data_IF_776780091847
#
_entry.id   IF_776780091847
#
_cell.length_a   1.000
_cell.length_b   1.000
_cell.length_c   1.000
_cell.angle_alpha   90.00
_cell.angle_beta   90.00
_cell.angle_gamma   90.00
#
_symmetry.space_group_name_H-M   'P 1'
#
loop_
_entity.id
_entity.type
_entity.pdbx_description
1 polymer ?
#
# COMPACT_ATOMS: atom_id res chain seq x y z
N UNK A 1 12.88 -12.73 -3.95
CA UNK A 1 12.72 -12.46 -5.21
C UNK A 1 11.48 -11.44 -5.83
N UNK A 2 10.46 -11.68 -5.24
CA UNK A 2 9.34 -11.01 -5.43
C UNK A 2 9.26 -9.78 -4.75
N UNK A 3 9.41 -9.69 -4.10
CA UNK A 3 9.95 -7.70 -2.97
C UNK A 3 10.83 -7.30 -4.14
N UNK A 4 11.74 -7.63 -4.24
CA UNK A 4 13.10 -7.07 -5.46
C UNK A 4 12.34 -6.15 -6.67
N UNK A 5 11.23 -7.33 -7.21
CA UNK A 5 10.92 -7.17 -8.63
C UNK A 5 9.68 -5.95 -8.44
N UNK A 6 9.49 -6.07 -7.57
CA UNK A 6 8.53 -5.10 -6.68
C UNK A 6 8.69 -3.84 -6.43
N UNK A 7 9.82 -3.61 -5.76
CA UNK A 7 10.71 -2.89 -5.74
C UNK A 7 11.63 -1.93 -7.11
N UNK A 8 11.96 -2.53 -7.82
CA UNK A 8 12.38 -2.68 -9.55
C UNK A 8 10.94 -1.83 -10.42
N UNK A 9 9.53 -1.82 -9.79
CA UNK A 9 8.34 -1.65 -10.28
C UNK A 9 8.77 -2.41 -12.05
N UNK A 10 8.50 -3.75 -12.06
CA UNK A 10 8.62 -4.89 -12.77
C UNK A 10 7.52 -6.17 -12.72
N UNK A 11 6.20 -5.85 -12.52
CA UNK A 11 5.11 -6.89 -12.29
C UNK A 11 5.31 -7.78 -13.21
N UNK A 12 5.53 -7.53 -14.60
CA UNK A 12 5.87 -8.35 -15.74
C UNK A 12 6.84 -10.01 -15.00
N UNK A 13 7.69 -9.84 -14.44
CA UNK A 13 9.28 -10.08 -14.24
C UNK A 13 8.36 -11.36 -13.00
N UNK A 14 7.87 -10.13 -11.83
CA UNK A 14 7.52 -10.82 -10.95
C UNK A 14 6.28 -11.66 -11.07
N UNK A 15 5.35 -11.86 -12.34
CA UNK A 15 4.39 -12.64 -12.50
C UNK A 15 4.80 -13.90 -12.95
N UNK A 16 5.95 -13.55 -13.83
CA UNK A 16 6.68 -15.15 -13.79
C UNK A 16 7.29 -15.86 -13.19
N UNK A 17 7.96 -15.32 -12.17
CA UNK A 17 8.71 -16.02 -10.76
C UNK A 17 7.10 -16.36 -10.02
N UNK A 18 6.59 -15.99 -9.97
CA UNK A 18 5.20 -16.27 -8.54
C UNK A 18 4.40 -17.22 -8.95
N UNK A 19 4.20 -17.35 -10.58
CA UNK A 19 3.70 -18.66 -11.37
C UNK A 19 4.76 -19.40 -10.86
N UNK A 20 5.41 -19.32 -11.47
CA UNK A 20 6.39 -20.66 -11.32
C UNK A 20 6.54 -21.29 -10.03
N UNK A 21 6.93 -20.12 -8.97
CA UNK A 21 6.71 -20.90 -7.76
C UNK A 21 5.66 -21.69 -7.06
N UNK A 22 4.06 -20.88 -7.20
CA UNK A 22 3.03 -21.34 -7.02
C UNK A 22 3.09 -23.08 -7.96
N UNK A 23 3.68 -22.99 -8.92
CA UNK A 23 3.19 -24.26 -9.80
C UNK A 23 4.42 -26.03 -9.31
N UNK A 24 5.79 -25.33 -8.84
CA UNK A 24 6.68 -25.91 -7.90
C UNK A 24 5.66 -26.15 -6.68
N UNK A 25 5.27 -25.43 -6.05
CA UNK A 25 4.99 -25.88 -4.55
C UNK A 25 3.53 -26.70 -4.85
N UNK A 26 2.66 -26.33 -5.58
CA UNK A 26 1.42 -27.43 -5.93
C UNK A 26 2.25 -29.05 -6.50
N UNK A 27 3.09 -28.79 -6.86
CA UNK A 27 4.01 -30.11 -7.45
C UNK A 27 4.28 -31.27 -6.26
N UNK A 28 4.99 -30.28 -5.34
CA UNK A 28 5.92 -30.80 -4.04
C UNK A 28 4.84 -31.39 -3.00
N UNK A 29 3.74 -31.06 -3.08
CA UNK A 29 2.79 -31.33 -2.10
C UNK A 29 3.07 -30.51 -0.58
N UNK A 30 3.91 -29.38 -1.16
CA UNK A 30 4.55 -28.48 0.65
C UNK A 30 3.10 -27.74 0.83
N UNK A 31 2.71 -27.83 1.89
CA UNK A 31 1.28 -26.77 1.91
C UNK A 31 2.11 -25.54 2.15
N UNK A 32 3.31 -25.39 3.14
CA UNK A 32 4.05 -24.74 3.48
C UNK A 32 4.56 -23.35 2.70
N UNK A 33 5.05 -23.90 1.75
CA UNK A 33 5.67 -23.15 0.49
C UNK A 33 4.40 -22.76 -0.81
N UNK A 34 2.98 -23.53 -0.56
CA UNK A 34 2.09 -23.70 -1.23
C UNK A 34 0.90 -22.70 -0.59
N UNK A 35 0.96 -22.21 0.55
CA UNK A 35 0.96 -21.54 1.40
C UNK A 35 0.85 -19.65 0.99
N UNK A 36 2.57 -19.94 1.25
CA UNK A 36 3.33 -18.59 0.71
C UNK A 36 3.18 -18.52 -0.42
N UNK A 37 3.50 -19.06 -1.40
CA UNK A 37 3.09 -19.02 -3.03
C UNK A 37 1.34 -17.97 -3.19
N UNK A 38 0.54 -18.76 -2.41
CA UNK A 38 -0.57 -18.27 -2.80
C UNK A 38 -1.03 -16.87 -2.14
N UNK A 39 -0.44 -16.59 -0.64
CA UNK A 39 -0.54 -15.40 -0.49
C UNK A 39 0.42 -14.12 -1.35
N UNK A 40 1.53 -14.23 -2.32
CA UNK A 40 2.19 -13.44 -3.17
C UNK A 40 1.77 -13.67 -4.08
N UNK A 41 0.87 -14.54 -4.38
CA UNK A 41 0.23 -14.20 -5.60
C UNK A 41 -0.89 -13.65 -5.94
N UNK A 42 -1.77 -13.60 -4.69
CA UNK A 42 -2.83 -12.91 -3.98
C UNK A 42 -2.22 -11.47 -4.29
N UNK A 43 -1.46 -10.87 -3.43
CA UNK A 43 -1.17 -9.35 -2.97
C UNK A 43 -0.45 -8.81 -4.23
N UNK A 44 -0.22 -9.58 -5.30
CA UNK A 44 0.23 -9.13 -6.88
C UNK A 44 -1.26 -9.32 -7.63
N UNK A 45 -2.20 -9.91 -7.63
CA UNK A 45 -2.88 -9.71 -8.72
C UNK A 45 -3.72 -8.45 -8.03
N UNK A 46 -4.15 -8.60 -6.86
CA UNK A 46 -4.17 -7.41 -5.92
C UNK A 46 -3.99 -5.77 -6.50
N UNK A 47 -2.82 -6.07 -6.38
CA UNK A 47 -1.81 -4.98 -6.94
C UNK A 47 -2.27 -4.34 -8.90
N UNK A 48 -2.29 -5.50 -9.46
CA UNK A 48 -2.48 -5.17 -10.73
C UNK A 48 -3.68 -4.62 -10.82
N UNK A 49 -5.25 -5.00 -10.33
CA UNK A 49 -6.00 -4.60 -10.71
C UNK A 49 -7.04 -5.94 -11.08
N UNK A 50 -6.56 -6.80 -10.99
CA UNK A 50 -7.06 -8.52 -11.35
C UNK A 50 -7.88 -8.83 -9.85
N UNK A 51 -8.55 -8.74 -9.92
CA UNK A 51 -9.51 -8.45 -8.60
C UNK A 51 -10.46 -9.82 -8.48
N UNK A 52 -11.42 -10.40 -9.91
CA UNK A 52 -12.06 -11.60 -9.77
C UNK A 52 -10.50 -13.12 -9.29
N UNK A 53 -9.43 -12.53 -9.92
CA UNK A 53 -8.07 -13.33 -9.74
C UNK A 53 -7.77 -13.43 -8.01
N UNK A 54 -7.84 -12.41 -7.95
CA UNK A 54 -7.01 -12.44 -6.52
C UNK A 54 -8.08 -12.88 -5.72
N UNK A 55 -9.20 -12.66 -6.28
CA UNK A 55 -10.78 -13.15 -5.05
C UNK A 55 -10.63 -14.80 -4.89
N UNK A 56 -10.43 -15.52 -6.70
CA UNK A 56 -10.34 -16.51 -6.30
C UNK A 56 -8.92 -17.10 -5.49
N UNK A 57 -7.80 -16.39 -6.04
CA UNK A 57 -6.87 -16.94 -4.84
C UNK A 57 -6.95 -16.73 -3.71
N UNK A 58 -7.54 -15.73 -2.90
CA UNK A 58 -8.00 -15.75 -1.78
C UNK A 58 -9.17 -17.22 -1.44
N UNK A 59 -10.04 -16.95 -2.10
CA UNK A 59 -10.91 -18.79 -1.60
C UNK A 59 -9.67 -19.85 -1.37
N UNK A 60 -8.82 -19.49 -2.17
CA UNK A 60 -7.69 -21.05 -1.98
C UNK A 60 -6.57 -20.71 -0.63
N UNK A 61 -6.63 -20.01 -0.46
CA UNK A 61 -5.73 -18.88 0.22
C UNK A 61 -6.03 -19.19 1.87
N UNK A 62 -7.31 -18.74 2.01
CA UNK A 62 -7.80 -18.84 3.17
C UNK A 62 -8.60 -19.95 4.03
N UNK A 63 -8.42 -21.09 3.23
CA UNK A 63 -8.61 -22.22 4.40
C UNK A 63 -7.88 -23.24 4.75
N UNK A 64 -6.39 -22.80 4.25
CA UNK A 64 -5.21 -23.24 4.64
C UNK A 64 -4.93 -23.07 6.18
N UNK A 65 -5.53 -22.14 6.54
CA UNK A 65 -5.73 -21.67 8.34
C UNK A 65 -3.93 -20.72 7.97
N UNK A 66 -3.79 -20.49 9.44
CA UNK A 66 -2.97 -19.45 10.01
C UNK A 66 -1.47 -20.65 10.64
N UNK A 67 -1.94 -21.49 10.91
CA UNK A 67 -0.70 -21.91 11.85
C UNK A 67 0.41 -22.43 11.15
N UNK A 68 1.19 -21.55 10.93
CA UNK A 68 2.60 -21.53 10.18
C UNK A 68 3.78 -21.52 11.05
N UNK A 69 4.33 -21.76 10.41
CA UNK A 69 6.41 -21.26 11.34
C UNK A 69 6.24 -19.44 11.02
N UNK A 70 7.05 -19.04 11.82
CA UNK A 70 7.22 -17.65 11.77
C UNK A 70 8.03 -17.09 10.53
N UNK A 71 9.00 -18.18 10.53
CA UNK A 71 9.89 -18.07 8.96
C UNK A 71 8.71 -18.12 7.60
N UNK A 72 7.75 -18.65 7.71
CA UNK A 72 7.04 -19.12 6.26
C UNK A 72 5.83 -17.87 6.42
N UNK A 73 5.17 -17.62 7.61
CA UNK A 73 4.24 -16.49 7.88
C UNK A 73 4.07 -15.42 9.26
N UNK A 74 4.17 -14.50 9.03
CA UNK A 74 3.45 -13.70 10.57
C UNK A 74 2.34 -13.40 10.82
N UNK A 75 1.86 -13.67 11.74
CA UNK A 75 0.32 -13.70 12.21
C UNK A 75 -0.25 -11.94 11.76
N UNK A 76 -1.28 -11.93 11.07
CA UNK A 76 -2.05 -10.14 10.22
C UNK A 76 -1.33 -10.16 9.00
N UNK A 77 -0.30 -10.61 8.69
CA UNK A 77 -0.21 -10.27 7.50
C UNK A 77 -0.81 -10.88 5.69
N UNK A 78 -1.09 -11.86 6.29
CA UNK A 78 -2.93 -11.86 4.92
C UNK A 78 -4.05 -11.54 5.40
N UNK A 79 -4.01 -10.91 6.44
CA UNK A 79 -5.19 -10.41 6.74
C UNK A 79 -5.10 -8.60 6.23
N UNK A 80 -3.71 -8.05 6.75
CA UNK A 80 -3.39 -6.76 6.25
C UNK A 80 -3.52 -6.88 4.52
N UNK A 81 -2.76 -7.82 4.28
CA UNK A 81 -3.16 -7.95 2.33
C UNK A 81 -4.39 -7.98 2.00
N UNK A 82 -5.78 -8.47 2.65
CA UNK A 82 -6.61 -8.51 1.99
C UNK A 82 -7.08 -7.76 2.36
N UNK A 83 -7.46 -6.49 3.76
CA UNK A 83 -7.67 -5.26 4.07
C UNK A 83 -7.50 -4.07 3.25
N UNK A 84 -6.01 -4.99 2.37
CA UNK A 84 -5.40 -3.86 1.21
C UNK A 84 -6.55 -3.72 0.17
N UNK A 85 -6.51 -4.98 0.21
CA UNK A 85 -7.21 -5.37 -1.46
C UNK A 85 -8.10 -5.06 -1.40
N UNK A 86 -9.32 -4.96 -0.33
CA UNK A 86 -10.68 -4.48 0.25
C UNK A 86 -10.72 -2.51 0.00
N UNK A 87 -9.43 -2.24 0.56
CA UNK A 87 -9.19 -0.81 0.47
C UNK A 87 -9.23 -0.20 -1.44
N UNK A 88 -8.74 -1.01 -2.05
CA UNK A 88 -8.74 -0.43 -3.36
C UNK A 88 -9.39 -0.79 -4.14
N UNK A 89 -10.59 -1.80 -3.28
CA UNK A 89 -11.87 -2.15 -4.54
C UNK A 89 -12.84 -1.24 -3.78
N UNK A 90 -12.29 0.21 -2.61
CA UNK A 90 -13.14 1.06 -2.35
C UNK A 90 -14.18 0.01 -0.50
N UNK A 91 -14.18 -0.77 -0.35
CA UNK A 91 -14.82 -1.87 0.27
C UNK A 91 -14.34 -2.11 1.98
N UNK A 92 -13.16 -1.38 2.32
CA UNK A 92 -12.69 -1.94 3.22
C UNK A 92 -13.71 -1.05 4.45
N UNK A 93 -13.61 -2.32 5.21
CA UNK A 93 -14.18 -1.48 6.67
C UNK A 93 -13.17 -1.95 8.08
N UNK A 94 -13.85 -1.25 9.47
CA UNK A 94 -13.13 -1.20 10.11
C UNK A 94 -12.79 -3.07 10.72
N UNK A 95 -13.58 -3.14 10.87
CA UNK A 95 -13.74 -4.96 10.96
C UNK A 95 -12.43 -6.00 10.21
N UNK A 96 -12.13 -5.11 9.18
CA UNK A 96 -11.05 -5.82 8.43
C UNK A 96 -9.51 -5.28 8.93
N UNK A 97 -9.67 -4.23 9.57
CA UNK A 97 -8.45 -3.73 9.78
C UNK A 97 -8.04 -4.43 11.52
N UNK A 98 -9.35 -4.65 12.19
CA UNK A 98 -9.22 -5.60 13.38
C UNK A 98 -8.83 -6.70 13.61
N UNK A 99 -9.54 -7.25 13.05
CA UNK A 99 -8.87 -8.45 12.12
C UNK A 99 -7.44 -8.96 12.23
N UNK A 100 -6.77 -8.24 11.66
CA UNK A 100 -5.60 -8.32 11.50
C UNK A 100 -4.44 -7.67 11.76
N UNK A 101 -5.48 -6.63 12.96
CA UNK A 101 -4.62 -5.83 14.52
C UNK A 101 -4.55 -7.02 15.45
N UNK A 102 -5.71 -7.78 15.67
CA UNK A 102 -5.94 -9.15 16.19
C UNK A 102 -5.07 -10.08 16.28
N UNK A 103 -4.77 -10.16 15.32
CA UNK A 103 -3.60 -11.63 14.57
C UNK A 103 -1.97 -10.69 14.40
N UNK A 104 -1.57 -9.44 14.31
CA UNK A 104 -0.54 -9.00 14.21
C UNK A 104 -0.01 -8.60 15.65
N UNK A 105 -0.57 -8.22 16.49
CA UNK A 105 0.00 -7.75 18.07
C UNK A 105 0.44 -9.19 18.69
N UNK A 106 -0.62 -9.86 18.91
CA UNK A 106 0.25 -11.35 19.72
C UNK A 106 1.33 -11.80 18.91
N UNK A 107 1.25 -11.90 17.58
CA UNK A 107 2.25 -12.20 16.57
C UNK A 107 3.53 -11.15 16.42
N UNK A 108 3.68 -10.63 17.41
CA UNK A 108 4.77 -9.49 17.42
C UNK A 108 5.14 -8.78 16.17
N UNK A 109 4.58 -9.01 15.10
CA UNK A 109 4.25 -8.66 13.68
C UNK A 109 4.47 -7.13 13.59
N UNK A 110 5.37 -5.90 14.57
CA UNK A 110 5.77 -5.02 14.58
C UNK A 110 5.38 -4.38 12.81
N UNK A 111 5.93 -4.68 11.66
CA UNK A 111 6.24 -4.24 10.43
C UNK A 111 4.81 -4.09 10.05
N UNK A 112 4.01 -5.49 10.28
CA UNK A 112 2.20 -5.13 9.76
C UNK A 112 1.24 -4.60 11.06
N UNK A 113 2.02 -4.30 12.13
CA UNK A 113 1.29 -3.34 13.06
C UNK A 113 1.20 -1.59 12.24
N UNK A 114 2.45 -1.32 12.03
CA UNK A 114 2.48 -0.50 11.50
C UNK A 114 1.99 0.53 10.23
N UNK A 115 2.25 -0.84 9.33
CA UNK A 115 1.44 -1.32 8.13
C UNK A 115 -0.26 -0.77 8.07
N UNK A 116 -0.70 -1.38 8.92
CA UNK A 116 -2.65 -1.59 9.56
C UNK A 116 -2.16 0.09 10.13
N UNK A 117 -1.83 1.10 11.14
CA UNK A 117 -2.08 2.43 11.29
C UNK A 117 -1.97 3.22 10.03
N UNK A 118 -0.96 2.70 8.97
CA UNK A 118 -0.74 3.38 7.66
C UNK A 118 -1.93 3.23 6.72
N UNK A 119 -2.86 2.03 6.66
CA UNK A 119 -3.47 1.63 6.16
C UNK A 119 -4.95 2.40 7.19
N UNK A 120 -4.79 2.46 7.81
CA UNK A 120 -6.18 3.17 8.59
C UNK A 120 -6.28 4.36 8.65
N UNK A 121 -4.86 4.95 8.65
CA UNK A 121 -4.79 6.46 8.34
C UNK A 121 -4.94 6.81 6.59
N UNK A 122 -5.25 6.26 5.64
CA UNK A 122 -5.12 6.42 4.34
C UNK A 122 -6.70 5.83 4.25
N UNK A 123 -7.46 5.37 4.85
CA UNK A 123 -8.76 4.74 4.61
C UNK A 123 -10.04 6.02 5.26
N UNK A 124 -9.50 6.62 6.10
CA UNK A 124 -9.59 7.46 6.73
C UNK A 124 -10.00 8.96 6.05
N UNK A 125 -8.71 9.36 5.68
CA UNK A 125 -8.30 10.59 4.66
C UNK A 125 -9.28 10.24 3.47
N UNK A 126 -9.25 9.19 2.79
CA UNK A 126 -10.32 9.14 1.71
C UNK A 126 -11.75 8.95 2.25
N UNK A 127 -12.08 9.45 3.45
CA UNK A 127 -13.18 9.57 4.09
C UNK A 127 -13.19 11.33 4.14
N UNK A 128 -12.82 11.78 4.43
CA UNK A 128 -12.58 13.34 4.71
C UNK A 128 -11.96 13.40 6.31
N UNK A 129 -11.93 12.06 6.81
CA UNK A 129 -11.99 11.97 8.30
C UNK A 129 -10.43 12.69 9.36
N UNK A 130 -10.37 13.52 9.21
CA UNK A 130 -8.74 14.57 8.98
C UNK A 130 -8.48 14.17 10.12
N UNK A 131 -8.99 14.01 11.55
CA UNK A 131 -8.74 13.71 12.79
C UNK A 131 -8.41 12.72 13.49
N UNK A 132 -9.08 11.48 13.34
CA UNK A 132 -8.52 10.19 13.53
C UNK A 132 -7.49 9.58 12.20
N UNK A 133 -7.28 10.52 10.89
CA UNK A 133 -5.83 9.89 10.29
C UNK A 133 -4.73 10.36 11.05
N UNK A 134 -4.78 11.72 11.37
CA UNK A 134 -3.54 12.35 12.36
C UNK A 134 -3.19 11.04 13.40
N UNK A 135 -4.57 10.76 14.11
CA UNK A 135 -3.81 9.89 15.53
C UNK A 135 -3.24 8.61 14.67
N UNK A 136 -4.09 7.73 13.94
CA UNK A 136 -3.44 6.63 12.78
C UNK A 136 -2.09 6.87 12.25
N UNK A 137 -1.92 7.83 11.26
CA UNK A 137 -0.76 8.35 10.90
C UNK A 137 0.42 8.51 11.41
N UNK A 138 0.14 9.51 12.88
CA UNK A 138 1.10 9.65 13.69
C UNK A 138 1.85 8.71 14.14
N UNK A 139 0.79 7.19 14.57
CA UNK A 139 1.29 6.19 15.09
C UNK A 139 2.23 5.10 13.93
N UNK A 140 2.16 5.01 12.83
CA UNK A 140 2.86 4.78 11.65
C UNK A 140 4.26 5.43 11.89
N UNK A 141 4.11 6.53 11.65
CA UNK A 141 5.32 7.11 11.51
C UNK A 141 6.38 7.41 13.01
N UNK A 142 5.73 7.48 13.95
CA UNK A 142 6.26 7.10 15.47
C UNK A 142 7.04 5.48 15.35
N UNK A 143 6.50 4.92 15.03
CA UNK A 143 6.84 3.42 14.81
C UNK A 143 8.01 3.43 14.13
N UNK A 144 7.39 3.91 12.58
CA UNK A 144 8.93 3.95 11.60
C UNK A 144 10.70 5.02 12.08
N UNK A 145 10.44 5.80 12.66
CA UNK A 145 11.13 6.68 13.24
C UNK A 145 11.87 5.84 14.93
N UNK A 146 10.84 4.92 15.50
CA UNK A 146 11.63 3.92 16.63
C UNK A 146 12.85 2.92 15.86
N UNK A 147 12.65 2.60 14.65
CA UNK A 147 13.60 1.99 14.02
C UNK A 147 14.27 2.53 13.17
N UNK A 148 14.65 3.66 13.25
CA UNK A 148 15.54 4.48 12.39
C UNK A 148 15.17 4.46 10.86
N UNK A 149 14.22 4.30 10.60
CA UNK A 149 13.28 4.42 9.17
C UNK A 149 12.19 5.60 9.28
N UNK A 150 12.84 6.25 7.66
CA UNK A 150 11.47 6.72 7.03
C UNK A 150 10.35 5.80 6.45
N UNK A 151 9.08 6.53 6.76
CA UNK A 151 7.64 5.95 5.96
C UNK A 151 7.55 7.04 4.79
N UNK A 152 7.86 7.40 4.23
CA UNK A 152 7.66 8.61 3.28
C UNK A 152 5.99 8.36 2.71
N UNK A 153 5.32 7.63 3.04
CA UNK A 153 4.02 7.37 2.12
C UNK A 153 2.74 8.09 4.05
N UNK A 154 3.09 7.67 5.10
CA UNK A 154 2.78 7.65 5.80
C UNK A 154 3.12 9.33 6.21
N UNK A 155 4.21 9.18 6.05
CA UNK A 155 4.55 10.74 6.47
C UNK A 155 3.75 11.71 5.62
N UNK A 156 3.70 11.78 4.23
CA UNK A 156 2.64 12.44 3.62
C UNK A 156 1.77 12.80 3.78
N UNK A 157 0.96 11.61 3.80
CA UNK A 157 -0.33 11.36 4.00
C UNK A 157 -0.66 12.13 5.54
N UNK A 158 0.61 12.28 6.55
CA UNK A 158 0.53 12.63 7.40
C UNK A 158 0.07 14.62 7.77
N UNK A 159 0.98 14.93 6.53
CA UNK A 159 1.16 16.17 6.39
C UNK A 159 -0.43 16.33 5.85
N UNK A 160 -0.69 15.45 4.39
CA UNK A 160 -2.06 16.14 4.23
C UNK A 160 -3.28 16.19 5.34
N UNK A 161 -3.83 15.01 6.12
CA UNK A 161 -4.40 15.25 7.48
C UNK A 161 -4.09 16.63 8.05
N UNK A 162 -2.65 16.79 8.28
CA UNK A 162 -2.68 18.09 8.89
C UNK A 162 -2.69 19.29 8.38
N UNK A 163 -2.70 19.71 7.69
CA UNK A 163 -2.91 20.54 6.39
C UNK A 163 -4.25 20.72 6.35
N UNK A 164 -5.16 20.07 6.19
CA UNK A 164 -6.59 19.75 6.30
C UNK A 164 -7.33 20.58 7.45
N UNK A 165 -6.29 20.23 8.76
CA UNK A 165 -7.14 20.27 10.07
C UNK A 165 -6.58 22.21 10.15
N UNK A 166 -5.53 22.67 9.59
CA UNK A 166 -4.79 23.97 9.77
C UNK A 166 -3.62 23.58 10.67
N UNK A 167 -3.41 22.43 10.81
CA UNK A 167 -1.85 22.31 11.81
C UNK A 167 -0.79 22.30 11.42
N UNK A 168 -0.72 22.20 9.88
CA UNK A 168 0.52 22.36 9.41
C UNK A 168 1.14 23.40 9.21
N UNK A 169 2.10 24.53 9.88
CA UNK A 169 2.35 25.81 10.13
C UNK A 169 3.16 26.34 8.65
N UNK A 170 4.08 25.26 8.26
CA UNK A 170 4.08 25.90 6.68
C UNK A 170 4.21 24.39 5.92
N UNK A 171 3.59 24.39 5.54
CA UNK A 171 2.71 23.67 3.85
C UNK A 171 3.95 23.37 3.07
N UNK A 172 4.19 24.51 2.57
CA UNK A 172 5.36 24.27 1.20
C UNK A 172 6.40 23.60 1.78
N UNK A 173 7.18 24.18 2.75
CA UNK A 173 8.59 23.71 3.21
C UNK A 173 8.41 22.38 3.77
N UNK A 174 7.42 21.91 3.90
CA UNK A 174 7.04 20.33 4.37
C UNK A 174 7.00 19.64 2.99
N UNK A 175 6.14 20.17 2.25
CA UNK A 175 5.92 19.28 0.69
C UNK A 175 7.21 19.43 0.38
N UNK A 176 8.04 20.24 0.36
CA UNK A 176 9.68 19.92 0.16
C UNK A 176 10.46 19.23 0.37
N UNK A 177 10.88 19.04 1.78
CA UNK A 177 11.09 18.27 2.65
C UNK A 177 10.64 16.40 2.27
N UNK A 178 9.67 16.69 2.40
CA UNK A 178 8.89 15.20 1.80
C UNK A 178 9.51 14.96 0.74
N UNK A 179 9.65 16.08 -0.43
CA UNK A 179 10.30 15.75 -1.66
C UNK A 179 11.38 15.10 -1.77
N UNK A 180 11.99 15.12 -0.84
CA UNK A 180 13.70 15.02 -0.58
C UNK A 180 13.97 13.65 -0.20
N UNK A 181 12.75 12.85 0.06
CA UNK A 181 13.19 11.22 0.54
C UNK A 181 13.24 10.43 -0.40
N UNK A 182 14.23 9.36 0.31
CA UNK A 182 14.78 8.62 -1.13
C UNK A 182 13.89 8.23 -1.95
N UNK A 183 12.82 7.67 -1.38
CA UNK A 183 11.86 7.18 -2.53
C UNK A 183 10.36 8.13 -1.62
N UNK A 184 10.11 9.49 -2.51
CA UNK A 184 8.92 10.73 -2.21
C UNK A 184 7.48 9.97 -2.39
N UNK A 185 6.57 9.64 -2.05
CA UNK A 185 5.57 9.18 -2.16
C UNK A 185 4.58 10.24 -2.77
N UNK A 186 4.73 10.37 -4.33
CA UNK A 186 4.79 11.37 -5.68
C UNK A 186 3.21 11.11 -5.47
N UNK A 187 1.87 10.46 -5.03
CA UNK A 187 0.64 10.59 -5.18
C UNK A 187 0.55 11.47 -4.07
N UNK A 188 0.81 11.44 -3.21
CA UNK A 188 0.30 11.76 -1.83
C UNK A 188 0.96 13.45 -1.94
N UNK A 189 2.47 13.29 -2.46
CA UNK A 189 2.63 14.73 -2.58
C UNK A 189 2.28 15.73 -3.71
N UNK A 190 1.45 15.18 -4.54
CA UNK A 190 0.52 15.89 -5.86
C UNK A 190 -0.62 16.28 -5.03
N UNK A 191 -1.46 15.69 -4.21
CA UNK A 191 -2.41 15.72 -3.36
C UNK A 191 -2.13 16.85 -2.71
N UNK A 192 -0.91 17.23 -1.94
CA UNK A 192 -0.28 17.85 -1.20
C UNK A 192 -0.58 19.23 -1.60
N UNK A 193 0.55 19.34 -2.60
CA UNK A 193 0.30 20.80 -3.58
C UNK A 193 -0.80 20.84 -4.13
N UNK A 194 -1.41 20.38 -4.32
CA UNK A 194 -2.84 20.75 -5.38
C UNK A 194 -3.78 21.45 -3.73
N UNK A 195 -3.54 20.93 -2.79
CA UNK A 195 -4.39 21.34 -1.55
C UNK A 195 -3.56 22.46 -1.22
N UNK A 196 -2.70 23.40 -0.80
CA UNK A 196 -1.96 24.07 -0.63
C UNK A 196 -1.99 25.35 -2.35
N UNK A 197 -2.75 24.45 -3.82
CA UNK A 197 -2.38 25.20 -3.97
C UNK A 197 -1.62 26.15 -5.80
N UNK A 198 -0.76 24.76 -5.53
CA UNK A 198 0.44 25.35 -6.21
C UNK A 198 0.54 23.57 -7.47
N UNK A 199 -0.31 24.13 -7.94
CA UNK A 199 -0.51 23.58 -8.90
C UNK A 199 0.25 22.62 -10.26
N UNK A 200 1.79 23.57 -10.26
CA UNK A 200 3.21 23.45 -11.01
C UNK A 200 3.76 22.20 -10.52
N UNK A 201 3.72 22.15 -9.05
CA UNK A 201 4.39 21.20 -8.20
C UNK A 201 3.16 19.83 -8.70
N UNK A 202 2.09 20.06 -8.14
CA UNK A 202 0.72 19.16 -7.77
C UNK A 202 1.23 18.35 -9.38
N UNK A 203 1.16 18.84 -10.94
CA UNK A 203 0.91 18.10 -11.86
C UNK A 203 2.35 17.67 -11.97
N UNK A 204 3.68 18.46 -11.62
CA UNK A 204 4.82 17.13 -11.58
C UNK A 204 4.87 16.17 -10.94
N UNK A 205 4.49 15.89 -9.37
CA UNK A 205 4.39 14.69 -9.14
C UNK A 205 3.57 13.78 -9.47
N UNK A 206 1.98 14.13 -10.17
CA UNK A 206 0.91 13.36 -10.30
C UNK A 206 1.57 12.94 -11.94
N UNK A 207 2.65 13.31 -12.29
CA UNK A 207 2.83 13.09 -13.50
C UNK A 207 4.44 11.68 -13.15
N UNK A 208 4.79 12.15 -12.37
CA UNK A 208 6.02 10.99 -11.93
C UNK A 208 4.83 10.02 -10.91
N UNK A 209 3.85 10.45 -10.69
CA UNK A 209 3.37 8.97 -9.82
C UNK A 209 2.34 8.11 -10.99
N UNK A 210 2.03 8.52 -12.00
CA UNK A 210 1.61 8.17 -13.19
C UNK A 210 2.35 7.41 -13.59
N UNK A 211 3.23 8.12 -14.21
CA UNK A 211 4.99 7.06 -15.12
C UNK A 211 5.50 5.75 -13.63
N UNK A 212 5.01 5.71 -12.33
CA UNK A 212 5.57 4.83 -11.65
C UNK A 212 4.05 3.88 -11.90
N UNK A 213 3.40 4.08 -11.96
CA UNK A 213 1.91 2.84 -12.01
C UNK A 213 1.62 2.60 -13.17
N UNK A 214 2.41 3.05 -14.21
CA UNK A 214 2.29 2.54 -15.79
C UNK A 214 3.20 1.64 -15.22
N UNK A 215 4.38 1.51 -14.63
CA UNK A 215 4.86 0.07 -14.68
C UNK A 215 5.28 -0.32 -15.97
N UNK A 216 5.19 -1.51 -16.07
CA UNK A 216 5.31 -2.36 -17.79
C UNK A 216 4.59 -1.96 -18.59
N UNK A 217 3.57 -1.26 -18.65
CA UNK A 217 2.46 -0.78 -19.67
C UNK A 217 0.88 -2.27 -18.58
N UNK A 218 0.16 -2.11 -19.58
CA UNK A 218 -1.18 -2.84 -19.67
C UNK A 218 -0.26 -4.35 -19.93
N UNK A 219 -0.99 -5.38 -19.58
CA UNK A 219 -1.92 -5.59 -18.69
C UNK A 219 -1.11 -5.76 -16.87
N UNK A 220 0.26 -5.13 -16.87
CA UNK A 220 0.95 -5.06 -15.95
C UNK A 220 1.46 -3.67 -15.23
N UNK A 221 -0.32 -2.76 -15.00
CA UNK A 221 0.20 -1.66 -14.45
C UNK A 221 -0.66 -1.84 -13.12
N UNK A 222 0.18 -0.65 -11.62
CA UNK A 222 -0.50 -0.50 -10.65
C UNK A 222 -2.09 -0.17 -10.70
N UNK A 223 -2.72 -0.61 -10.87
CA UNK A 223 -3.94 -0.41 -11.27
C UNK A 223 -4.83 0.57 -10.10
N UNK A 224 -4.88 0.50 -8.66
CA UNK A 224 -5.29 1.78 -8.18
C UNK A 224 -4.12 2.96 -8.24
N UNK A 225 -2.98 2.71 -8.17
CA UNK A 225 -2.43 3.99 -8.14
C UNK A 225 -2.41 4.74 -9.21
N UNK A 226 -2.24 3.75 -10.71
CA UNK A 226 -2.86 4.69 -12.21
C UNK A 226 -3.86 5.41 -12.33
N UNK A 227 -5.22 4.58 -11.69
CA UNK A 227 -6.46 4.94 -11.50
C UNK A 227 -6.76 6.52 -10.86
N UNK A 228 -5.71 6.50 -9.60
CA UNK A 228 -5.79 7.79 -8.84
C UNK A 228 -4.82 8.78 -9.39
N UNK A 229 -3.65 8.89 -9.83
CA UNK A 229 -3.08 9.77 -10.59
C UNK A 229 -3.42 10.44 -11.89
N UNK A 230 -4.03 9.10 -12.64
CA UNK A 230 -5.01 9.68 -13.58
C UNK A 230 -6.23 10.89 -13.12
N UNK A 231 -6.85 10.59 -12.01
CA UNK A 231 -7.85 11.66 -12.02
C UNK A 231 -7.09 12.94 -11.29
N UNK A 232 -6.02 12.64 -10.84
CA UNK A 232 -5.67 13.61 -10.49
C UNK A 232 -5.04 14.58 -11.47
N UNK A 233 -4.38 14.11 -12.74
CA UNK A 233 -3.73 14.69 -14.02
C UNK A 233 -4.89 15.50 -14.30
N UNK A 234 -6.38 14.61 -14.70
CA UNK A 234 -7.40 15.23 -14.83
C UNK A 234 -8.03 16.27 -14.73
N UNK A 235 -7.99 16.51 -13.22
CA UNK A 235 -7.97 17.33 -12.19
C UNK A 235 -7.15 18.82 -12.39
N UNK A 236 -5.71 18.20 -12.84
CA UNK A 236 -5.11 19.37 -13.06
C UNK A 236 -4.84 19.88 -14.71
N UNK A 237 -5.67 19.49 -15.75
CA UNK A 237 -5.90 19.94 -17.12
C UNK A 237 -4.60 18.95 -17.73
N UNK A 238 -4.41 18.41 -17.13
CA UNK A 238 -2.87 17.77 -17.40
C UNK A 238 -3.69 16.48 -18.16
N UNK A 239 -3.30 15.83 -19.78
CA UNK A 239 -3.41 15.09 -20.50
C UNK A 239 -2.39 14.08 -20.51
#
# INVERSE_FOLDING_TARGET
ISDLLVGENRPAKEERCLVLALDLAAQRDDDEDLFRARLFRFAQLARLGRWTDAEAMWQLLDPMGRDWPRNIYRPGMAEYRYARFRFWQGQLTEEHLAKAEQLARPGRDRPTVRRLHRLRGAWQLEQGRYAPAVDSLHEAVRMAREVGRTDAEAETQLAIAQFHLKQLPDPREAAEQLAQAKRPFHRGLAELWLAIGDHKQAKHHARKAYEWAWADGEPYVRRYELDKSRALLEQLGAQ
#
